data_IF_633017633928
#
_entry.id   IF_633017633928
#
_cell.length_a   1.000
_cell.length_b   1.000
_cell.length_c   1.000
_cell.angle_alpha   90.00
_cell.angle_beta   90.00
_cell.angle_gamma   90.00
#
_symmetry.space_group_name_H-M   'P 1'
#
loop_
_entity.id
_entity.type
_entity.pdbx_description
1 polymer ?
#
# COMPACT_ATOMS: atom_id res chain seq x y z
N UNK A 1 11.20 -1.58 20.74
CA UNK A 1 11.34 -0.96 19.19
C UNK A 1 12.60 -0.76 19.91
N UNK A 2 13.40 -0.76 18.50
CA UNK A 2 14.47 0.00 18.53
C UNK A 2 14.40 1.54 17.87
N UNK A 3 14.34 2.50 18.94
CA UNK A 3 14.30 3.70 18.65
C UNK A 3 14.48 4.54 17.62
N UNK A 4 15.21 3.87 16.66
CA UNK A 4 16.01 4.24 15.04
C UNK A 4 14.53 4.36 14.21
N UNK A 5 13.82 3.52 13.81
CA UNK A 5 13.03 2.97 12.73
C UNK A 5 12.35 4.69 12.58
N UNK A 6 11.54 5.18 13.82
CA UNK A 6 10.58 6.50 14.07
C UNK A 6 11.60 7.39 13.43
N UNK A 7 12.94 7.72 14.02
CA UNK A 7 13.36 8.80 13.80
C UNK A 7 14.42 8.74 12.05
N UNK A 8 14.26 7.56 11.39
CA UNK A 8 15.11 7.65 10.19
C UNK A 8 13.58 7.84 9.19
N UNK A 9 12.50 7.46 10.01
CA UNK A 9 10.67 8.21 8.98
C UNK A 9 10.93 9.35 9.41
N UNK A 10 11.07 10.11 10.05
CA UNK A 10 10.96 11.26 10.24
C UNK A 10 12.23 12.50 9.37
N UNK A 11 13.10 11.96 9.19
CA UNK A 11 14.54 12.70 8.86
C UNK A 11 14.12 12.57 6.98
N UNK A 12 13.25 11.40 7.03
CA UNK A 12 13.32 11.28 5.26
C UNK A 12 12.02 12.25 4.91
N UNK A 13 11.04 13.12 5.95
CA UNK A 13 9.76 13.14 5.21
C UNK A 13 10.15 14.33 4.36
N UNK A 14 9.39 14.02 3.34
CA UNK A 14 9.06 15.34 1.69
C UNK A 14 10.54 14.57 0.99
N UNK A 15 11.20 13.59 1.32
CA UNK A 15 11.78 13.19 -0.18
C UNK A 15 11.45 12.09 -1.01
N UNK A 16 11.36 12.49 -2.42
CA UNK A 16 10.57 11.58 -3.05
C UNK A 16 10.80 9.92 -3.28
N UNK A 17 9.46 9.40 -2.90
CA UNK A 17 9.55 7.88 -2.50
C UNK A 17 8.93 6.79 -4.11
N UNK A 18 8.37 7.37 -4.63
CA UNK A 18 7.63 7.15 -6.01
C UNK A 18 7.65 8.47 -6.80
N UNK A 19 8.65 8.19 -7.90
CA UNK A 19 8.65 9.09 -9.12
C UNK A 19 8.15 8.23 -10.27
N UNK A 20 6.95 8.79 -11.18
CA UNK A 20 6.63 8.51 -12.71
C UNK A 20 7.08 9.82 -13.30
N UNK A 21 7.45 9.00 -14.02
CA UNK A 21 7.73 10.50 -15.50
C UNK A 21 7.50 9.74 -16.38
N UNK A 22 6.57 10.32 -17.64
CA UNK A 22 5.42 10.03 -18.59
C UNK A 22 5.17 8.53 -18.88
N UNK A 23 4.73 8.10 -17.73
CA UNK A 23 4.65 6.49 -17.41
C UNK A 23 3.44 6.20 -18.03
N UNK A 24 3.22 5.01 -19.28
CA UNK A 24 2.45 4.64 -20.19
C UNK A 24 2.02 2.90 -19.70
N UNK A 25 0.77 2.65 -19.99
CA UNK A 25 0.65 1.29 -19.71
C UNK A 25 -0.26 0.54 -20.57
N UNK A 26 0.33 0.04 -21.95
CA UNK A 26 -0.83 -0.07 -23.18
C UNK A 26 -0.91 -1.77 -23.01
N UNK A 27 -2.39 -2.15 -23.15
CA UNK A 27 -2.43 -3.30 -23.00
C UNK A 27 -2.66 -3.77 -24.31
N UNK A 28 -2.20 -4.73 -25.01
CA UNK A 28 -2.76 -5.38 -26.80
C UNK A 28 -3.99 -6.42 -26.13
N UNK A 29 -4.83 -6.31 -27.12
CA UNK A 29 -6.15 -7.56 -27.06
C UNK A 29 -6.52 -7.42 -28.24
N UNK A 30 -5.68 -8.70 -28.96
CA UNK A 30 -5.45 -8.85 -30.56
C UNK A 30 -5.34 -7.69 -31.33
N UNK A 31 -5.86 -7.09 -32.02
CA UNK A 31 -6.07 -5.96 -32.63
C UNK A 31 -5.85 -4.78 -32.54
N UNK A 32 -6.83 -4.54 -30.88
CA UNK A 32 -7.08 -3.58 -30.15
C UNK A 32 -6.56 -3.10 -29.24
N UNK A 33 -5.66 -1.88 -29.07
CA UNK A 33 -4.37 -1.30 -27.75
C UNK A 33 -5.59 -0.58 -26.92
N UNK A 34 -5.51 -0.46 -25.58
CA UNK A 34 -6.09 -0.06 -24.49
C UNK A 34 -4.76 0.47 -23.52
N UNK A 35 -4.81 1.85 -23.70
CA UNK A 35 -4.32 2.76 -22.71
C UNK A 35 -4.37 2.79 -21.52
N UNK A 36 -4.47 2.14 -20.36
CA UNK A 36 -4.81 1.76 -19.05
C UNK A 36 -4.12 3.07 -18.42
N UNK A 37 -2.94 3.69 -18.94
CA UNK A 37 -2.27 4.29 -18.08
C UNK A 37 -1.31 5.55 -19.62
N UNK A 38 -1.63 7.10 -19.43
CA UNK A 38 -1.73 7.21 -20.85
C UNK A 38 -0.81 8.67 -20.19
N UNK A 39 0.95 8.81 -20.39
CA UNK A 39 1.86 9.52 -19.74
C UNK A 39 1.40 10.17 -18.33
N UNK A 40 1.40 9.03 -17.55
CA UNK A 40 1.51 9.41 -15.92
C UNK A 40 2.50 10.18 -15.25
N UNK A 41 2.75 11.47 -14.87
CA UNK A 41 4.15 12.65 -14.45
C UNK A 41 3.42 12.55 -13.43
N UNK A 42 4.15 11.86 -11.75
CA UNK A 42 3.56 12.55 -10.52
C UNK A 42 4.90 11.91 -9.38
N UNK A 43 4.94 12.65 -8.46
CA UNK A 43 5.51 11.89 -7.46
C UNK A 43 4.93 12.03 -6.18
N UNK A 44 4.96 10.67 -5.23
CA UNK A 44 4.80 10.18 -4.20
C UNK A 44 6.03 10.78 -3.04
N UNK A 45 5.27 11.80 -1.96
CA UNK A 45 7.05 11.59 -1.07
C UNK A 45 6.88 10.82 0.45
N UNK A 46 7.48 10.92 0.85
CA UNK A 46 7.41 10.07 2.21
C UNK A 46 6.97 10.52 3.21
N UNK A 47 5.78 10.15 3.93
CA UNK A 47 5.33 10.30 4.72
C UNK A 47 3.51 11.40 4.24
N UNK A 48 3.58 10.85 3.38
CA UNK A 48 2.54 11.30 2.43
C UNK A 48 1.34 10.24 2.83
N UNK A 49 0.01 10.80 3.14
CA UNK A 49 -1.65 10.25 2.85
C UNK A 49 -2.30 10.33 1.43
N UNK A 50 -1.86 9.45 0.59
CA UNK A 50 -2.51 9.77 -1.08
C UNK A 50 -3.97 9.41 -0.77
N UNK A 51 -5.34 9.74 -1.28
CA UNK A 51 -5.98 9.11 -2.17
C UNK A 51 -6.39 9.18 -3.58
N UNK A 52 -6.32 7.56 -4.24
CA UNK A 52 -5.96 7.49 -6.04
C UNK A 52 -7.57 7.26 -5.90
N UNK A 53 -8.32 8.34 -6.71
CA UNK A 53 -9.95 8.03 -7.06
C UNK A 53 -9.83 7.88 -8.84
N UNK A 54 -11.09 7.84 -9.09
CA UNK A 54 -11.77 8.15 -10.32
C UNK A 54 -12.87 6.68 -10.17
N UNK A 55 -13.28 7.04 -11.94
CA UNK A 55 -14.62 5.64 -12.20
C UNK A 55 -13.88 4.97 -12.42
N UNK A 56 -14.86 3.89 -12.94
CA UNK A 56 -14.41 2.49 -13.10
C UNK A 56 -13.62 2.33 -14.81
N UNK A 57 -12.40 1.63 -14.78
CA UNK A 57 -11.89 1.73 -15.99
C UNK A 57 -10.81 3.11 -16.15
N UNK A 58 -11.17 3.88 -15.19
CA UNK A 58 -10.11 5.09 -15.05
C UNK A 58 -8.17 5.06 -15.23
N UNK A 59 -8.04 3.86 -14.87
CA UNK A 59 -6.52 3.25 -14.61
C UNK A 59 -6.33 3.15 -13.30
N UNK A 60 -6.83 2.83 -12.14
CA UNK A 60 -6.70 2.65 -10.96
C UNK A 60 -6.05 1.40 -10.34
N UNK A 61 -6.73 0.66 -11.02
CA UNK A 61 -5.61 -0.57 -10.83
C UNK A 61 -4.47 -0.85 -11.50
N UNK A 62 -4.21 -0.42 -12.66
CA UNK A 62 -3.33 -0.30 -13.12
C UNK A 62 -2.21 0.17 -12.92
N UNK A 63 -2.87 1.44 -12.17
CA UNK A 63 -1.43 2.32 -11.58
C UNK A 63 -1.24 1.47 -10.23
N UNK A 64 -2.11 1.21 -9.33
CA UNK A 64 -1.83 0.33 -7.83
C UNK A 64 -0.96 -0.77 -8.79
N UNK A 65 -1.39 -1.85 -9.69
CA UNK A 65 -0.18 -2.83 -9.91
C UNK A 65 1.31 -2.32 -10.51
N UNK A 66 1.54 -1.18 -10.69
CA UNK A 66 2.34 -0.79 -11.31
C UNK A 66 3.40 0.03 -9.79
N UNK A 67 2.61 0.80 -9.14
CA UNK A 67 3.20 0.75 -7.69
C UNK A 67 3.44 -0.16 -6.84
N UNK A 68 2.65 -1.13 -7.09
CA UNK A 68 3.20 -2.32 -6.60
C UNK A 68 4.27 -2.88 -6.66
N UNK A 69 5.33 -2.82 -8.20
CA UNK A 69 5.85 -3.44 -8.87
C UNK A 69 5.69 -4.87 -9.23
N UNK A 70 3.89 -4.80 -9.55
CA UNK A 70 3.39 -6.54 -9.95
C UNK A 70 3.02 -6.66 -11.60
N UNK A 71 3.29 -5.08 -12.25
CA UNK A 71 3.47 -5.15 -13.43
C UNK A 71 4.47 -3.77 -14.31
N UNK A 72 4.25 -3.85 -15.39
CA UNK A 72 5.63 -2.82 -16.16
C UNK A 72 4.74 -1.79 -16.42
N UNK A 73 5.82 -0.49 -16.76
CA UNK A 73 5.10 0.36 -17.83
C UNK A 73 5.42 -0.08 -19.31
N UNK A 74 4.63 0.25 -20.00
CA UNK A 74 5.21 -0.35 -21.01
C UNK A 74 6.30 0.95 -22.39
N UNK A 75 5.90 2.25 -21.34
CA UNK A 75 7.11 3.13 -21.69
C UNK A 75 7.28 4.29 -20.95
N UNK A 76 7.91 5.26 -20.00
CA UNK A 76 8.43 5.98 -19.14
C UNK A 76 8.98 5.44 -17.96
N UNK A 77 9.82 6.54 -17.02
CA UNK A 77 10.09 5.78 -16.04
C UNK A 77 9.71 5.68 -14.82
N UNK A 78 9.63 4.66 -13.88
CA UNK A 78 9.34 4.58 -12.37
C UNK A 78 10.42 4.31 -11.88
N UNK A 79 10.41 5.16 -10.76
CA UNK A 79 11.51 5.19 -9.74
C UNK A 79 10.98 5.01 -8.16
N UNK A 80 11.50 3.83 -7.39
CA UNK A 80 11.31 3.63 -6.15
C UNK A 80 12.39 4.51 -5.24
N UNK A 81 12.36 5.18 -4.30
CA UNK A 81 13.55 5.80 -3.81
C UNK A 81 14.56 5.95 -4.49
N UNK A 82 14.51 6.82 -5.57
CA UNK A 82 15.70 6.88 -6.37
C UNK A 82 16.31 5.97 -7.25
N UNK A 83 15.61 4.12 -7.10
CA UNK A 83 16.00 3.15 -8.09
C UNK A 83 15.15 3.19 -9.38
N UNK A 84 15.39 3.18 -10.43
CA UNK A 84 13.92 2.69 -11.55
C UNK A 84 14.19 1.36 -11.64
N UNK A 85 12.99 0.46 -11.74
CA UNK A 85 12.52 -0.32 -11.47
C UNK A 85 11.77 -0.71 -13.19
N UNK A 86 11.28 -0.03 -13.80
CA UNK A 86 10.94 -0.21 -15.40
C UNK A 86 11.52 -1.65 -16.18
N UNK A 87 13.01 -1.40 -15.77
CA UNK A 87 13.59 -2.19 -16.78
C UNK A 87 14.41 -3.77 -15.79
N UNK A 88 13.71 -3.80 -14.80
CA UNK A 88 14.14 -4.52 -13.68
C UNK A 88 13.47 -6.22 -14.06
N UNK A 89 14.47 -7.43 -13.59
CA UNK A 89 13.81 -8.80 -13.59
C UNK A 89 12.56 -9.10 -12.90
N UNK A 90 11.97 -10.12 -13.18
CA UNK A 90 10.50 -10.90 -12.21
C UNK A 90 11.29 -10.62 -10.59
N UNK A 91 12.94 -11.65 -10.65
CA UNK A 91 13.15 -11.72 -9.20
C UNK A 91 13.61 -10.11 -8.68
N UNK A 92 14.68 -9.09 -9.29
CA UNK A 92 14.35 -7.63 -8.66
C UNK A 92 13.12 -7.39 -8.42
N UNK A 93 12.26 -7.44 -9.26
CA UNK A 93 10.83 -6.47 -8.87
C UNK A 93 10.17 -7.32 -7.66
N UNK A 94 10.61 -8.51 -7.59
CA UNK A 94 9.60 -9.25 -6.13
C UNK A 94 10.92 -8.70 -4.97
N UNK A 95 12.12 -8.67 -5.11
CA UNK A 95 13.01 -8.01 -3.93
C UNK A 95 12.37 -7.03 -3.45
N UNK A 96 12.41 -5.75 -4.79
CA UNK A 96 11.86 -4.35 -4.15
C UNK A 96 10.57 -4.44 -3.65
N UNK A 97 9.50 -4.99 -4.07
CA UNK A 97 8.12 -5.40 -3.54
C UNK A 97 8.50 -5.88 -1.77
N UNK A 98 9.03 -6.59 -1.59
CA UNK A 98 9.56 -7.37 -0.28
C UNK A 98 9.96 -6.60 0.49
N UNK A 99 10.65 -5.59 0.06
CA UNK A 99 11.63 -4.32 0.75
C UNK A 99 11.22 -3.27 1.18
N UNK A 100 10.17 -2.77 -0.02
CA UNK A 100 9.84 -1.36 0.06
C UNK A 100 8.41 -1.44 -0.22
N UNK A 101 7.24 -2.60 -0.23
CA UNK A 101 5.99 -2.15 -0.57
C UNK A 101 5.15 -3.06 0.59
N UNK A 102 4.20 -2.78 1.01
CA UNK A 102 3.19 -3.49 2.37
C UNK A 102 1.95 -3.35 1.16
N UNK A 103 1.40 -4.60 0.99
CA UNK A 103 -0.14 -4.41 0.03
C UNK A 103 -1.11 -4.77 1.39
N UNK A 104 -2.21 -4.09 0.94
CA UNK A 104 -3.46 -4.05 1.82
C UNK A 104 -5.02 -4.26 0.94
N UNK A 105 -5.06 -5.44 0.32
CA UNK A 105 -6.11 -5.98 -0.07
C UNK A 105 -7.78 -5.59 0.08
N UNK A 106 -8.65 -5.55 -0.38
CA UNK A 106 -10.06 -5.16 -0.03
C UNK A 106 -10.33 -6.82 -0.12
N UNK A 107 -9.88 -7.91 -0.32
CA UNK A 107 -10.41 -9.32 -0.52
C UNK A 107 -9.16 -10.08 1.10
N UNK A 108 -8.52 -9.30 1.58
CA UNK A 108 -7.67 -9.24 2.82
C UNK A 108 -6.66 -10.33 2.30
N UNK A 109 -6.74 -11.74 1.17
CA UNK A 109 -5.94 -12.26 0.75
C UNK A 109 -4.81 -13.01 2.12
N UNK A 110 -5.70 -13.43 2.92
CA UNK A 110 -5.05 -14.47 3.73
C UNK A 110 -5.26 -15.56 3.67
N UNK A 111 -3.75 -16.58 3.97
CA UNK A 111 -3.46 -17.58 3.86
C UNK A 111 -4.13 -18.37 4.83
N UNK A 112 -5.38 -19.60 3.64
CA UNK A 112 -6.94 -20.12 4.93
C UNK A 112 -6.21 -21.15 6.10
N UNK A 113 -4.84 -21.96 5.47
CA UNK A 113 -4.19 -22.42 6.06
C UNK A 113 -3.60 -22.28 7.53
N UNK A 114 -2.95 -20.89 7.10
CA UNK A 114 -2.37 -20.37 8.40
C UNK A 114 -3.22 -19.38 9.35
N UNK A 115 -2.60 -19.52 10.41
CA UNK A 115 -3.26 -19.00 11.74
C UNK A 115 -2.66 -17.24 11.60
N UNK A 116 -3.14 -16.32 12.44
CA UNK A 116 -2.52 -14.70 12.55
C UNK A 116 -1.15 -14.76 12.66
N UNK A 117 -0.76 -15.61 13.17
CA UNK A 117 0.80 -15.29 13.64
C UNK A 117 1.91 -15.39 12.23
N UNK A 118 1.41 -16.92 11.72
CA UNK A 118 2.11 -17.09 10.80
C UNK A 118 1.59 -16.39 9.15
N UNK A 119 0.15 -15.87 9.19
CA UNK A 119 -0.28 -15.04 7.85
C UNK A 119 0.90 -13.71 8.07
N UNK A 120 1.30 -13.16 9.58
CA UNK A 120 1.89 -11.99 9.14
C UNK A 120 3.20 -11.83 9.27
N UNK A 121 3.53 -13.27 9.34
CA UNK A 121 5.21 -13.65 9.09
C UNK A 121 5.22 -14.22 7.43
N UNK A 122 4.46 -14.27 6.82
CA UNK A 122 4.28 -14.84 5.60
C UNK A 122 5.73 -13.87 4.12
N UNK A 123 5.22 -12.63 4.31
CA UNK A 123 6.47 -12.17 3.95
C UNK A 123 7.81 -12.15 3.75
N UNK A 124 8.31 -12.82 4.90
CA UNK A 124 9.69 -13.28 5.37
C UNK A 124 10.14 -14.46 4.99
N UNK A 125 9.33 -15.26 4.51
CA UNK A 125 9.07 -16.64 4.08
C UNK A 125 10.15 -16.46 2.58
N UNK A 126 10.20 -15.55 2.32
CA UNK A 126 10.49 -14.92 1.02
C UNK A 126 12.51 -14.36 1.39
N UNK A 127 12.78 -14.47 2.47
CA UNK A 127 13.98 -14.16 2.79
C UNK A 127 15.09 -15.37 3.45
N UNK A 128 16.23 -15.48 2.52
CA UNK A 128 16.84 -15.98 2.68
C UNK A 128 17.45 -16.90 4.09
N UNK A 129 17.54 -16.05 5.18
CA UNK A 129 17.37 -15.69 6.68
C UNK A 129 16.67 -15.06 7.01
N UNK A 130 15.33 -15.02 7.35
CA UNK A 130 14.88 -14.32 8.03
C UNK A 130 15.30 -13.77 9.51
N UNK A 131 15.10 -12.72 9.78
CA UNK A 131 15.49 -11.99 10.77
C UNK A 131 15.40 -12.65 12.33
N UNK A 132 16.36 -12.99 13.25
CA UNK A 132 15.94 -13.88 14.52
C UNK A 132 14.54 -12.58 15.61
N UNK A 133 14.36 -11.52 15.64
CA UNK A 133 13.42 -10.81 16.07
C UNK A 133 12.17 -11.20 15.24
N UNK A 134 12.02 -11.53 13.79
CA UNK A 134 10.92 -11.66 13.32
C UNK A 134 9.69 -12.22 13.88
N UNK A 135 9.46 -13.36 14.75
CA UNK A 135 8.71 -13.97 15.61
C UNK A 135 8.20 -12.39 16.56
N UNK A 136 9.12 -12.48 17.27
CA UNK A 136 8.65 -11.11 18.32
C UNK A 136 7.80 -9.57 17.74
N UNK A 137 8.55 -9.56 16.21
CA UNK A 137 8.20 -8.63 15.67
C UNK A 137 6.85 -8.52 14.92
N UNK A 138 6.10 -9.79 14.97
CA UNK A 138 4.84 -10.22 14.20
C UNK A 138 3.92 -10.01 15.59
N UNK A 139 4.28 -10.40 16.42
CA UNK A 139 3.72 -10.53 17.66
C UNK A 139 3.21 -9.16 18.17
N UNK A 140 4.31 -8.30 18.34
CA UNK A 140 4.03 -6.83 17.98
C UNK A 140 3.20 -6.01 17.44
N UNK A 141 3.19 -6.37 16.19
CA UNK A 141 2.42 -6.06 15.22
C UNK A 141 0.76 -6.64 15.46
N UNK A 142 0.63 -7.85 15.23
CA UNK A 142 -0.54 -8.37 16.10
C UNK A 142 -1.25 -7.74 17.18
N UNK A 143 -0.32 -7.25 18.55
CA UNK A 143 -1.05 -6.65 19.75
C UNK A 143 -1.81 -5.10 19.12
N UNK A 144 -0.61 -4.56 18.24
CA UNK A 144 -0.47 -2.95 17.82
C UNK A 144 -2.22 -3.05 17.01
N UNK A 145 -2.60 -3.99 16.34
CA UNK A 145 -3.40 -4.61 15.60
C UNK A 145 -4.99 -4.80 16.12
N UNK A 146 -4.50 -4.74 17.66
CA UNK A 146 -5.30 -5.81 18.84
C UNK A 146 -6.04 -7.02 18.59
N UNK A 147 -4.98 -7.37 17.88
CA UNK A 147 -5.06 -9.02 17.92
C UNK A 147 -4.24 -9.93 18.50
N UNK A 148 -3.28 -9.31 19.46
CA UNK A 148 -2.68 -10.22 20.47
C UNK A 148 -2.91 -11.52 21.02
N UNK A 149 -4.40 -11.19 21.39
CA UNK A 149 -5.55 -12.49 22.18
C UNK A 149 -5.60 -13.51 21.29
N UNK A 150 -5.55 -13.56 19.76
CA UNK A 150 -6.02 -14.41 19.07
C UNK A 150 -5.18 -14.66 17.03
N UNK A 151 -3.48 -15.01 18.09
CA UNK A 151 -2.27 -15.40 17.53
C UNK A 151 -2.75 -16.44 16.55
N UNK A 152 -3.48 -18.03 17.16
CA UNK A 152 -3.70 -18.89 16.87
C UNK A 152 -4.74 -19.28 15.96
N UNK A 153 -5.66 -18.07 16.33
CA UNK A 153 -6.61 -18.11 15.14
C UNK A 153 -6.53 -18.17 13.48
N UNK A 154 -7.57 -18.86 12.84
CA UNK A 154 -7.25 -18.89 11.07
C UNK A 154 -8.15 -18.13 11.03
N UNK A 155 -8.09 -17.53 9.69
CA UNK A 155 -9.26 -16.65 8.88
C UNK A 155 -10.31 -16.90 8.88
N UNK A 156 -10.91 -18.03 8.63
CA UNK A 156 -12.28 -18.47 8.64
C UNK A 156 -13.21 -18.38 10.57
N UNK A 157 -11.39 -17.98 11.66
CA UNK A 157 -12.62 -17.72 12.92
C UNK A 157 -12.41 -16.18 13.26
N UNK A 158 -12.10 -15.83 12.41
CA UNK A 158 -11.95 -14.31 12.44
C UNK A 158 -13.32 -13.00 11.56
N UNK A 159 -13.56 -11.76 12.36
CA UNK A 159 -14.65 -11.20 11.42
C UNK A 159 -13.89 -10.46 10.39
N UNK A 160 -14.10 -9.87 9.37
CA UNK A 160 -13.82 -9.25 8.02
C UNK A 160 -12.69 -7.87 8.45
N UNK A 161 -13.23 -7.31 9.60
CA UNK A 161 -12.57 -6.44 10.40
C UNK A 161 -11.06 -7.02 10.80
N UNK A 162 -11.54 -7.72 11.38
CA UNK A 162 -10.37 -8.61 12.20
C UNK A 162 -9.34 -9.06 11.29
N UNK A 163 -9.90 -9.84 9.81
CA UNK A 163 -9.39 -10.07 8.51
C UNK A 163 -8.05 -9.26 8.14
N UNK A 164 -9.09 -7.98 7.78
CA UNK A 164 -8.67 -6.66 7.40
C UNK A 164 -7.09 -6.51 8.64
N UNK A 165 -7.41 -5.94 9.74
CA UNK A 165 -6.43 -5.57 10.74
C UNK A 165 -4.87 -6.92 10.20
N UNK A 166 -5.29 -8.27 10.34
CA UNK A 166 -3.89 -9.51 9.92
C UNK A 166 -3.32 -9.00 8.56
N UNK A 167 -4.50 -8.53 7.21
CA UNK A 167 -3.65 -8.12 6.12
C UNK A 167 -2.84 -6.93 6.31
N UNK A 168 -3.18 -5.73 7.35
CA UNK A 168 -2.11 -4.50 7.86
C UNK A 168 -1.05 -4.85 8.39
N UNK A 169 -1.11 -5.72 9.55
CA UNK A 169 -0.33 -6.38 10.24
C UNK A 169 1.26 -6.79 9.76
N UNK A 170 0.91 -7.78 8.19
CA UNK A 170 1.35 -8.70 7.32
C UNK A 170 1.98 -7.33 6.34
N UNK A 171 1.10 -6.41 5.95
CA UNK A 171 2.10 -5.25 5.28
C UNK A 171 3.33 -4.87 6.06
N UNK A 172 2.88 -4.78 7.31
CA UNK A 172 3.60 -3.72 7.91
C UNK A 172 5.22 -4.54 8.29
N UNK A 173 5.30 -6.29 7.79
CA UNK A 173 6.15 -6.63 8.81
C UNK A 173 7.90 -6.65 8.20
N UNK A 174 7.66 -5.90 6.92
CA UNK A 174 9.16 -5.68 6.20
C UNK A 174 9.17 -4.28 6.59
N UNK A 175 8.67 -3.35 7.60
CA UNK A 175 8.68 -1.63 7.56
C UNK A 175 8.68 -1.21 6.25
N UNK A 176 7.97 -1.41 5.52
CA UNK A 176 7.83 -1.05 3.79
C UNK A 176 7.92 0.69 3.49
N UNK A 177 8.44 0.83 3.12
CA UNK A 177 8.52 2.68 2.51
C UNK A 177 7.20 3.15 1.86
N UNK A 178 6.58 1.88 1.36
CA UNK A 178 5.08 2.49 0.79
C UNK A 178 4.09 1.66 1.21
N UNK A 179 2.64 1.95 2.01
CA UNK A 179 1.59 1.40 2.13
C UNK A 179 0.62 1.65 0.78
N UNK A 180 0.65 0.60 0.37
CA UNK A 180 -0.30 0.44 -0.73
C UNK A 180 -1.50 -0.17 -0.67
N UNK A 181 -3.10 0.23 -0.41
CA UNK A 181 -4.09 0.44 0.34
C UNK A 181 -5.36 -0.39 -0.96
N UNK A 182 -5.42 -1.43 -1.97
CA UNK A 182 -6.67 -1.68 -2.58
C UNK A 182 -8.28 -2.00 -1.87
N UNK A 183 -9.03 -0.42 -2.10
CA UNK A 183 -10.54 -0.44 -1.36
C UNK A 183 -10.34 -1.44 -0.53
N UNK A 184 -9.44 -1.01 1.01
CA UNK A 184 -9.11 -1.79 2.09
C UNK A 184 -10.56 -1.71 3.02
N UNK A 185 -11.39 -0.81 2.88
CA UNK A 185 -12.34 -0.74 3.96
C UNK A 185 -13.77 -1.46 2.78
N UNK A 186 -13.49 -1.45 1.58
CA UNK A 186 -14.89 -1.66 0.73
C UNK A 186 -15.77 -3.26 0.83
N UNK A 187 -15.12 -4.56 1.67
CA UNK A 187 -16.02 -5.22 2.14
C UNK A 187 -16.56 -5.50 4.06
N UNK A 188 -16.30 -4.46 4.82
CA UNK A 188 -16.49 -4.00 5.93
C UNK A 188 -17.76 -2.90 5.86
N UNK A 189 -18.25 -3.16 7.23
CA UNK A 189 -19.83 -2.50 7.36
C UNK A 189 -19.15 -0.84 7.92
N UNK A 190 -20.18 0.20 8.13
CA UNK A 190 -19.39 1.30 8.21
C UNK A 190 -18.86 1.62 9.84
N UNK A 191 -18.94 1.05 10.46
CA UNK A 191 -18.26 0.83 12.28
C UNK A 191 -16.73 0.59 11.70
N UNK A 192 -16.73 -0.75 11.77
CA UNK A 192 -15.57 -1.35 11.32
C UNK A 192 -14.45 -0.40 10.08
N UNK A 193 -15.20 -0.25 9.13
CA UNK A 193 -14.47 0.76 8.18
C UNK A 193 -13.72 2.12 8.73
N UNK A 194 -14.15 2.70 9.34
CA UNK A 194 -13.99 3.38 9.91
C UNK A 194 -12.66 3.35 11.17
N UNK A 195 -12.64 2.61 11.88
CA UNK A 195 -11.97 1.97 12.51
C UNK A 195 -10.59 1.66 11.72
N UNK A 196 -10.96 0.85 10.56
CA UNK A 196 -9.48 0.75 9.81
C UNK A 196 -8.98 1.97 9.30
N UNK A 197 -9.81 3.05 8.69
CA UNK A 197 -8.82 4.09 8.88
C UNK A 197 -8.55 4.71 9.55
N UNK A 198 -8.54 4.79 10.75
CA UNK A 198 -8.23 5.54 11.83
C UNK A 198 -6.94 4.46 12.09
N UNK A 199 -6.84 3.32 12.13
CA UNK A 199 -5.27 2.90 11.97
C UNK A 199 -4.45 3.54 11.13
N UNK A 200 -4.78 3.73 9.74
CA UNK A 200 -4.55 4.06 9.03
C UNK A 200 -4.03 5.69 9.03
N UNK A 201 -4.82 6.45 9.96
CA UNK A 201 -4.34 7.85 10.25
C UNK A 201 -3.50 7.62 11.50
N UNK A 202 -3.33 6.59 12.21
CA UNK A 202 -2.62 6.59 12.92
C UNK A 202 -0.93 6.12 12.85
N UNK A 203 -1.04 4.95 11.76
CA UNK A 203 0.13 4.64 10.59
C UNK A 203 0.84 6.33 10.17
N UNK A 204 0.06 6.83 9.73
CA UNK A 204 0.44 7.83 8.74
C UNK A 204 1.11 8.97 9.77
N UNK A 205 0.59 9.09 10.87
CA UNK A 205 1.37 9.94 11.84
C UNK A 205 2.55 9.64 12.60
N UNK A 206 2.97 8.30 12.43
CA UNK A 206 4.06 7.96 12.49
C UNK A 206 4.71 8.04 11.39
N UNK A 207 4.59 8.31 10.33
CA UNK A 207 5.39 8.91 9.13
C UNK A 207 5.33 7.95 7.82
N UNK A 208 4.46 7.05 8.18
CA UNK A 208 4.02 6.04 7.30
C UNK A 208 3.67 6.73 6.12
N UNK A 209 3.90 6.17 4.79
CA UNK A 209 3.79 6.73 3.26
C UNK A 209 2.39 5.86 2.85
N UNK A 210 1.48 6.30 3.19
CA UNK A 210 0.28 5.53 2.82
C UNK A 210 -0.43 5.91 1.04
N UNK A 211 -0.74 5.02 0.08
CA UNK A 211 -1.49 5.45 -0.91
C UNK A 211 -2.71 4.59 -0.98
N UNK A 212 -3.92 4.72 -0.71
CA UNK A 212 -5.08 4.21 -0.48
C UNK A 212 -6.17 4.56 -1.72
N UNK A 213 -6.37 3.71 -2.86
CA UNK A 213 -7.48 3.03 -3.92
C UNK A 213 -8.60 3.13 -3.38
N UNK A 214 -9.65 3.81 -4.00
CA UNK A 214 -10.96 3.91 -3.35
C UNK A 214 -11.99 4.44 -4.41
N UNK A 215 -13.17 4.51 -4.72
CA UNK A 215 -14.03 4.69 -5.38
C UNK A 215 -15.22 5.85 -4.38
N UNK A 216 -14.79 5.73 -3.18
CA UNK A 216 -15.66 6.32 -2.29
C UNK A 216 -15.27 7.51 -1.74
N UNK A 217 -16.02 8.99 -2.22
CA UNK A 217 -15.87 10.22 -2.51
C UNK A 217 -15.09 10.62 -0.16
N UNK A 218 -16.07 10.06 0.40
CA UNK A 218 -16.05 9.63 1.59
C UNK A 218 -14.79 9.46 2.76
N UNK A 219 -14.13 7.99 1.98
CA UNK A 219 -13.15 7.61 2.22
C UNK A 219 -11.59 8.28 1.48
N UNK A 220 -11.49 8.87 0.18
CA UNK A 220 -10.89 9.69 -0.19
C UNK A 220 -10.57 11.01 0.71
N UNK A 221 -11.76 11.86 1.13
CA UNK A 221 -11.55 12.48 1.55
C UNK A 221 -10.49 12.39 3.51
N UNK A 222 -10.58 10.95 3.80
CA UNK A 222 -9.74 10.51 5.00
C UNK A 222 -8.64 11.34 4.60
N UNK A 223 -7.62 10.91 3.62
CA UNK A 223 -6.36 11.08 2.65
C UNK A 223 -6.20 12.74 2.97
N UNK A 224 -4.51 13.11 3.05
CA UNK A 224 -4.44 14.78 3.15
C UNK A 224 -4.41 15.09 1.89
N UNK A 225 -4.19 14.33 0.61
CA UNK A 225 -4.52 14.62 -0.85
C UNK A 225 -5.44 13.56 -1.71
N UNK A 226 -5.83 13.82 -2.66
CA UNK A 226 -6.40 13.15 -3.81
C UNK A 226 -6.09 13.42 -4.94
N UNK A 227 -5.84 12.36 -5.60
CA UNK A 227 -4.92 12.50 -7.01
C UNK A 227 -6.11 11.15 -7.57
N UNK A 228 -6.89 12.19 -8.83
CA UNK A 228 -8.03 11.89 -9.25
C UNK A 228 -7.59 11.26 -11.18
N UNK A 229 -7.79 9.96 -11.11
CA UNK A 229 -7.56 9.57 -12.47
C UNK A 229 -8.94 9.68 -13.49
N UNK A 230 -8.44 9.83 -14.85
CA UNK A 230 -10.05 9.58 -16.07
C UNK A 230 -9.00 9.14 -17.34
N UNK A 231 -9.57 8.35 -17.69
CA UNK A 231 -9.07 8.27 -18.85
C UNK A 231 -7.47 7.55 -18.93
N UNK A 232 -6.69 6.67 -17.84
CA UNK A 232 -5.41 6.82 -17.79
C UNK A 232 -4.66 8.15 -17.53
N UNK A 233 -5.30 9.19 -17.06
CA UNK A 233 -4.85 10.65 -17.08
C UNK A 233 -4.90 11.14 -15.75
N UNK A 234 -3.60 11.94 -15.26
CA UNK A 234 -3.69 12.73 -13.51
C UNK A 234 -5.16 13.75 -14.53
N UNK A 235 -6.31 13.89 -13.60
CA UNK A 235 -7.42 14.76 -14.10
C UNK A 235 -7.31 15.67 -13.03
N UNK A 236 -6.95 15.71 -11.65
CA UNK A 236 -7.05 16.75 -10.73
C UNK A 236 -6.17 16.14 -9.51
N UNK A 237 -5.23 17.33 -8.88
CA UNK A 237 -4.88 16.91 -7.67
C UNK A 237 -5.50 17.95 -6.73
N UNK A 238 -5.98 17.25 -5.64
CA UNK A 238 -6.28 18.35 -4.32
C UNK A 238 -5.88 18.04 -3.11
N UNK A 239 -5.69 19.05 -1.91
CA UNK A 239 -5.27 18.65 -1.07
C UNK A 239 -6.14 19.02 -0.08
N UNK A 240 -6.87 17.87 0.85
CA UNK A 240 -8.01 17.83 1.63
C UNK A 240 -8.00 17.95 2.94
N UNK A 241 -7.05 18.91 3.38
CA UNK A 241 -6.07 19.01 4.68
C UNK A 241 -5.10 20.04 4.44
N UNK A 242 -5.90 21.60 5.16
CA UNK A 242 -4.68 22.20 5.61
C UNK A 242 -3.92 21.96 6.72
N UNK A 243 -2.27 22.17 6.31
CA UNK A 243 -1.59 21.73 7.85
C UNK A 243 -2.54 22.19 8.87
N UNK A 244 -2.51 21.34 9.73
CA UNK A 244 -2.69 22.24 11.36
C UNK A 244 -1.46 23.05 11.65
N UNK A 245 -2.02 24.64 11.13
CA UNK A 245 -1.40 25.44 11.52
C UNK A 245 -0.88 25.50 13.00
N UNK A 246 0.77 25.47 13.28
CA UNK A 246 1.47 24.80 14.34
C UNK A 246 1.28 26.09 15.61
#
# INVERSE_FOLDING_TARGET
MPAGAADQARDRAGEPVVELTDVRRVYRMGQNEVRALDGLTFTFRAGEYWSIMGSSGSGKSTLLNLLGCIDRPSSGSYRIRGQEVADLSDDELSEIRGQHIGFVFQSYNLIAQLNVLENILVPLFYWDEPPDYAEERARALADRVGLGGRLDHKPNELSGGQQQRVAIARALINDPAILLADEATGNLDSKTAQEILQLFDELHAEGKTILLVTHEPSIGRHAQHTLRLSDGRIAEVTHNREEPKA
#
